data_IF_908270934602
#
_entry.id   IF_908270934602
#
_cell.length_a   1.000
_cell.length_b   1.000
_cell.length_c   1.000
_cell.angle_alpha   90.00
_cell.angle_beta   90.00
_cell.angle_gamma   90.00
#
_symmetry.space_group_name_H-M   'P 1'
#
loop_
_entity.id
_entity.type
_entity.pdbx_description
1 polymer ?
#
# COMPACT_ATOMS: atom_id res chain seq x y z
N UNK A 1 71.60 -7.81 -58.27
CA UNK A 1 72.45 -7.45 -57.04
C UNK A 1 71.49 -7.38 -55.85
N UNK A 2 71.39 -8.74 -55.18
CA UNK A 2 70.46 -8.84 -54.04
C UNK A 2 71.66 -7.96 -52.67
N UNK A 3 70.92 -7.56 -52.05
CA UNK A 3 70.17 -8.48 -50.78
C UNK A 3 68.58 -8.08 -50.49
N UNK A 4 67.98 -9.34 -49.46
CA UNK A 4 67.86 -9.67 -48.86
C UNK A 4 67.04 -9.07 -47.17
N UNK A 5 65.94 -9.76 -47.15
CA UNK A 5 65.93 -10.86 -46.31
C UNK A 5 66.00 -10.34 -44.86
N UNK A 6 65.06 -10.09 -44.13
CA UNK A 6 64.61 -10.50 -42.79
C UNK A 6 63.33 -10.23 -42.08
N UNK A 7 62.43 -10.95 -42.01
CA UNK A 7 62.22 -11.49 -40.54
C UNK A 7 61.19 -10.19 -39.42
N UNK A 8 60.70 -10.41 -39.46
CA UNK A 8 59.49 -9.28 -38.27
C UNK A 8 58.45 -10.07 -38.01
N UNK A 9 59.07 -11.88 -37.53
CA UNK A 9 58.20 -12.40 -36.85
C UNK A 9 57.05 -11.52 -35.50
N UNK A 10 55.82 -11.51 -35.22
CA UNK A 10 54.94 -12.29 -33.90
C UNK A 10 55.05 -10.83 -33.36
N UNK A 11 53.83 -11.08 -33.05
CA UNK A 11 53.11 -10.98 -31.44
C UNK A 11 51.45 -10.57 -32.19
N UNK A 12 50.72 -11.10 -32.43
CA UNK A 12 48.96 -10.51 -32.04
C UNK A 12 49.33 -11.89 -30.71
N UNK A 13 48.55 -10.95 -29.72
CA UNK A 13 48.47 -11.01 -28.64
C UNK A 13 46.48 -11.16 -28.93
N UNK A 14 46.24 -12.38 -29.01
CA UNK A 14 44.72 -12.00 -28.62
C UNK A 14 44.53 -11.87 -27.47
N UNK A 15 44.32 -10.81 -27.19
CA UNK A 15 43.28 -10.25 -26.02
C UNK A 15 41.80 -10.56 -26.44
N UNK A 16 41.61 -12.05 -25.85
CA UNK A 16 40.28 -12.63 -25.58
C UNK A 16 39.49 -11.56 -24.44
N UNK A 17 39.37 -10.69 -24.28
CA UNK A 17 38.18 -10.19 -23.16
C UNK A 17 37.18 -11.14 -23.09
N UNK A 18 37.24 -12.30 -22.04
CA UNK A 18 35.94 -12.56 -21.66
C UNK A 18 35.25 -11.36 -21.04
N UNK A 19 34.56 -10.80 -21.50
CA UNK A 19 33.04 -9.97 -21.24
C UNK A 19 32.21 -10.59 -20.27
N UNK A 20 33.16 -11.18 -19.06
CA UNK A 20 32.09 -11.66 -18.51
C UNK A 20 30.90 -10.71 -18.37
N UNK A 21 29.58 -10.75 -18.99
CA UNK A 21 27.86 -10.46 -18.92
C UNK A 21 27.82 -10.68 -17.38
N UNK A 22 28.02 -9.91 -16.80
CA UNK A 22 27.06 -10.05 -15.35
C UNK A 22 25.66 -10.23 -15.96
N UNK A 23 25.12 -11.15 -16.23
CA UNK A 23 24.06 -11.18 -16.75
C UNK A 23 22.94 -10.71 -15.17
N UNK A 24 22.67 -9.45 -14.71
CA UNK A 24 22.07 -9.70 -13.55
C UNK A 24 20.89 -9.73 -14.07
N UNK A 25 19.99 -10.41 -13.10
CA UNK A 25 18.49 -11.06 -13.88
C UNK A 25 17.44 -10.06 -13.56
N UNK A 26 17.92 -8.87 -14.54
CA UNK A 26 16.88 -7.89 -14.26
C UNK A 26 15.33 -7.86 -14.53
N UNK A 27 15.32 -9.25 -14.34
CA UNK A 27 13.63 -9.81 -14.40
C UNK A 27 13.01 -10.75 -13.00
N UNK A 28 14.56 -10.60 -12.15
CA UNK A 28 13.74 -11.89 -10.70
C UNK A 28 12.95 -10.94 -9.58
N UNK A 29 12.12 -11.29 -9.17
CA UNK A 29 11.42 -11.12 -8.25
C UNK A 29 12.34 -10.54 -6.82
N UNK A 30 11.84 -9.63 -6.01
CA UNK A 30 12.36 -9.09 -5.29
C UNK A 30 12.39 -10.26 -3.92
N UNK A 31 13.64 -10.94 -3.71
CA UNK A 31 13.71 -11.81 -2.14
C UNK A 31 13.37 -11.00 -0.91
N UNK A 32 12.75 -11.99 -0.27
CA UNK A 32 12.23 -11.02 1.05
C UNK A 32 13.48 -10.54 1.95
N UNK A 33 14.65 -10.61 1.79
CA UNK A 33 15.92 -9.56 2.18
C UNK A 33 15.84 -8.24 1.56
N UNK A 34 15.70 -8.53 0.23
CA UNK A 34 15.66 -7.57 -0.81
C UNK A 34 14.54 -6.23 -0.29
N UNK A 35 13.11 -7.10 -0.22
CA UNK A 35 12.11 -6.29 0.37
C UNK A 35 12.20 -5.45 1.83
N UNK A 36 12.63 -6.34 2.14
CA UNK A 36 12.90 -5.98 3.64
C UNK A 36 13.94 -4.50 3.86
N UNK A 37 14.94 -4.77 3.23
CA UNK A 37 15.45 -3.80 2.85
C UNK A 37 15.43 -2.20 2.30
N UNK A 38 14.14 -2.57 0.88
CA UNK A 38 13.33 -1.35 0.55
C UNK A 38 12.54 -1.16 1.55
N UNK A 39 11.95 -1.98 1.88
CA UNK A 39 10.93 -1.32 3.06
C UNK A 39 11.30 -0.51 4.61
N UNK A 40 12.46 -0.82 4.67
CA UNK A 40 13.29 0.04 5.81
C UNK A 40 13.42 1.54 4.78
N UNK A 41 14.25 1.63 3.78
CA UNK A 41 14.51 2.53 3.01
C UNK A 41 13.43 3.75 2.98
N UNK A 42 12.29 3.09 2.09
CA UNK A 42 10.89 4.02 2.40
C UNK A 42 10.37 4.48 3.32
N UNK A 43 10.23 3.51 4.15
CA UNK A 43 9.91 4.34 6.10
C UNK A 43 10.74 5.21 6.31
N UNK A 44 11.86 5.47 6.08
CA UNK A 44 13.17 6.13 6.53
C UNK A 44 12.22 7.84 5.35
N UNK A 45 12.83 7.24 4.14
CA UNK A 45 12.10 8.80 3.88
C UNK A 45 11.04 8.81 4.02
N UNK A 46 9.56 8.60 4.29
CA UNK A 46 8.11 8.16 4.29
C UNK A 46 8.41 9.59 5.97
N UNK A 47 9.27 9.24 6.82
CA UNK A 47 9.26 9.77 7.85
C UNK A 47 9.82 11.14 7.61
N UNK A 48 10.53 11.35 6.81
CA UNK A 48 10.86 12.85 6.80
C UNK A 48 9.80 13.55 5.83
N UNK A 49 8.73 13.07 4.93
CA UNK A 49 8.06 13.66 4.47
C UNK A 49 6.75 14.07 4.98
N UNK A 50 6.19 12.93 5.67
CA UNK A 50 4.76 12.94 6.24
C UNK A 50 5.30 13.40 7.86
N UNK A 51 3.88 13.78 8.00
CA UNK A 51 3.45 14.45 9.77
C UNK A 51 2.69 12.79 10.13
N UNK A 52 3.34 12.85 11.41
CA UNK A 52 2.70 11.57 12.08
C UNK A 52 2.27 11.71 13.49
N UNK A 53 0.72 11.06 14.01
CA UNK A 53 0.33 11.05 15.24
C UNK A 53 1.11 10.40 15.93
N UNK A 54 1.76 10.63 16.93
CA UNK A 54 2.65 10.05 18.00
C UNK A 54 1.63 9.72 19.15
N UNK A 55 0.81 10.77 19.37
CA UNK A 55 -0.25 9.81 20.50
C UNK A 55 -0.25 8.27 20.73
N UNK A 56 -0.15 8.23 21.84
CA UNK A 56 0.13 6.39 21.91
C UNK A 56 -1.35 6.04 22.13
N UNK A 57 -1.94 6.64 22.50
CA UNK A 57 -3.89 5.60 22.68
C UNK A 57 -4.10 5.73 21.03
N UNK A 58 -3.79 6.67 19.95
CA UNK A 58 -4.30 6.48 18.51
C UNK A 58 -3.62 5.72 18.00
N UNK A 59 -2.13 5.49 18.30
CA UNK A 59 -1.22 4.41 17.86
C UNK A 59 -1.71 3.38 18.06
N UNK A 60 -1.59 3.08 18.80
CA UNK A 60 -1.42 1.78 19.71
C UNK A 60 -3.25 0.74 19.50
N UNK A 61 -4.36 1.50 19.10
CA UNK A 61 -5.39 1.27 18.77
C UNK A 61 -4.93 0.94 17.18
N UNK A 62 -5.06 1.49 16.11
CA UNK A 62 -4.74 1.08 15.22
C UNK A 62 -3.85 -0.04 14.73
N UNK A 63 -2.56 0.06 16.10
CA UNK A 63 -1.68 -1.36 16.02
C UNK A 63 -2.53 -2.89 16.94
N UNK A 64 -3.48 -2.32 17.61
CA UNK A 64 -3.99 -3.66 17.97
C UNK A 64 -4.86 -4.31 17.11
N UNK A 65 -5.91 -3.33 16.36
CA UNK A 65 -6.41 -3.81 14.90
C UNK A 65 -5.70 -4.57 14.21
N UNK A 66 -4.54 -4.11 13.62
CA UNK A 66 -4.02 -4.93 12.68
C UNK A 66 -3.30 -6.30 13.27
N UNK A 67 -2.72 -6.38 14.43
CA UNK A 67 -2.29 -7.32 15.00
C UNK A 67 -3.22 -8.62 15.05
N UNK A 68 -4.30 -7.88 15.63
CA UNK A 68 -6.00 -9.01 15.58
C UNK A 68 -6.15 -9.14 14.08
N UNK A 69 -6.06 -8.52 13.64
CA UNK A 69 -6.20 -9.62 12.45
C UNK A 69 -4.91 -10.24 11.60
N UNK A 70 -3.77 -10.13 12.25
CA UNK A 70 -2.77 -10.61 11.50
C UNK A 70 -2.71 -11.79 12.35
N UNK A 71 -3.14 -11.92 13.41
CA UNK A 71 -3.13 -13.05 14.35
C UNK A 71 -3.90 -14.13 14.02
N UNK A 72 -4.81 -13.59 13.32
CA UNK A 72 -5.80 -14.46 12.27
C UNK A 72 -5.50 -14.86 11.54
N UNK A 73 -4.75 -14.26 10.30
CA UNK A 73 -4.13 -14.22 9.15
C UNK A 73 -3.21 -15.67 8.99
N UNK A 74 -2.64 -15.68 10.33
CA UNK A 74 -1.67 -17.06 10.13
C UNK A 74 -0.21 -16.42 10.20
N UNK A 75 0.47 -17.42 9.89
CA UNK A 75 2.43 -17.16 9.89
C UNK A 75 2.40 -16.16 8.28
N UNK A 76 2.89 -14.60 8.39
CA UNK A 76 3.18 -14.01 7.55
C UNK A 76 4.68 -14.12 7.60
N UNK A 77 5.39 -13.55 6.52
CA UNK A 77 7.00 -13.18 5.85
C UNK A 77 7.84 -12.27 6.38
N UNK A 78 6.96 -11.23 7.15
CA UNK A 78 7.18 -9.89 7.41
C UNK A 78 6.71 -9.29 8.94
N UNK A 79 7.44 -8.84 9.81
CA UNK A 79 6.84 -8.46 10.85
C UNK A 79 6.41 -6.86 10.66
N UNK A 80 5.18 -6.71 11.05
CA UNK A 80 4.13 -5.59 10.09
C UNK A 80 4.48 -4.49 11.18
N UNK A 81 3.95 -3.51 10.85
CA UNK A 81 4.31 -2.20 11.74
C UNK A 81 2.89 -1.07 11.20
N UNK A 82 2.62 -0.28 11.97
CA UNK A 82 1.12 0.77 11.58
C UNK A 82 1.75 1.62 12.07
N UNK A 83 1.32 2.57 11.29
CA UNK A 83 1.51 3.98 11.13
C UNK A 83 0.05 4.86 11.35
N UNK A 84 0.27 5.80 12.04
CA UNK A 84 -0.95 6.77 12.29
C UNK A 84 -0.60 8.47 11.08
N UNK A 85 -0.58 8.22 10.09
CA UNK A 85 -0.70 9.91 9.56
C UNK A 85 -1.46 10.89 9.56
N UNK A 86 -1.09 12.06 10.33
CA UNK A 86 -2.01 13.22 10.50
C UNK A 86 -2.34 13.62 8.84
N UNK A 87 -3.08 13.72 8.54
CA UNK A 87 -3.54 14.10 7.25
C UNK A 87 -5.43 13.50 6.85
N UNK A 88 -5.99 14.92 6.28
CA UNK A 88 -7.33 14.99 6.55
C UNK A 88 -7.51 13.76 5.13
N UNK A 89 -6.74 13.56 4.16
CA UNK A 89 -7.15 12.79 3.02
C UNK A 89 -7.89 11.42 3.45
N UNK A 90 -8.63 11.47 2.58
CA UNK A 90 -9.29 9.79 2.77
C UNK A 90 -8.19 8.73 1.95
N UNK A 91 -7.46 8.46 2.92
CA UNK A 91 -6.31 7.36 2.45
C UNK A 91 -5.61 6.49 3.41
N UNK A 92 -5.75 5.03 2.98
CA UNK A 92 -4.38 4.67 3.83
C UNK A 92 -3.71 3.40 2.99
N UNK A 93 -1.94 3.22 2.97
CA UNK A 93 -1.68 2.13 2.05
C UNK A 93 -0.33 1.70 2.38
N UNK A 94 -0.05 0.67 1.65
CA UNK A 94 0.94 -0.89 2.38
C UNK A 94 2.06 -0.40 1.70
N UNK A 95 3.46 -0.54 1.97
CA UNK A 95 5.05 -0.15 1.61
C UNK A 95 5.22 -1.44 2.03
N UNK A 96 6.17 -1.58 0.98
CA UNK A 96 7.35 -3.60 0.76
C UNK A 96 7.68 -3.65 2.89
N UNK A 97 7.80 -4.76 3.16
CA UNK A 97 8.20 -5.74 4.09
C UNK A 97 7.24 -4.99 5.60
N UNK A 98 5.76 -5.27 5.63
CA UNK A 98 4.82 -5.11 6.60
C UNK A 98 4.55 -3.46 6.69
N UNK A 99 4.79 -2.08 6.33
CA UNK A 99 4.67 -0.92 7.05
C UNK A 99 3.05 -0.72 6.08
N UNK A 100 2.52 -0.36 6.94
CA UNK A 100 0.76 -0.12 6.70
C UNK A 100 0.61 1.44 7.63
N UNK A 101 0.30 2.18 6.65
CA UNK A 101 -0.10 3.70 7.11
C UNK A 101 -1.59 4.08 6.76
N UNK A 102 -2.03 4.51 8.17
CA UNK A 102 -3.29 5.12 7.96
C UNK A 102 -3.33 6.26 8.28
N UNK A 103 -3.93 7.12 7.08
CA UNK A 103 -4.69 8.61 7.54
C UNK A 103 -5.34 8.70 8.48
N UNK A 104 -5.72 9.96 9.33
CA UNK A 104 -6.17 10.49 10.49
C UNK A 104 -7.45 10.67 9.78
N UNK A 105 -7.49 10.86 8.16
CA UNK A 105 -9.18 11.02 7.25
C UNK A 105 -9.48 9.92 7.25
N UNK A 106 -9.00 8.73 7.17
CA UNK A 106 -9.49 7.64 6.90
C UNK A 106 -10.16 7.29 8.43
N UNK A 107 -9.69 7.38 9.35
CA UNK A 107 -9.67 6.75 10.78
C UNK A 107 -10.78 7.34 11.20
N UNK A 108 -11.49 8.89 10.56
CA UNK A 108 -12.42 10.13 11.43
C UNK A 108 -13.61 9.41 10.46
N UNK A 109 -13.67 9.22 9.20
CA UNK A 109 -14.55 8.52 8.23
C UNK A 109 -15.19 7.28 8.38
N UNK A 110 -14.11 6.39 9.19
CA UNK A 110 -14.93 5.08 9.40
C UNK A 110 -15.97 5.19 10.19
N UNK A 111 -17.02 4.72 10.37
CA UNK A 111 -18.93 4.48 10.98
C UNK A 111 -18.75 3.90 11.76
N UNK A 112 -17.73 2.43 11.99
CA UNK A 112 -17.78 1.79 13.13
C UNK A 112 -16.27 0.94 12.96
N UNK A 113 -15.91 0.03 13.93
CA UNK A 113 -14.74 -0.21 13.74
C UNK A 113 -14.16 -1.27 13.02
N UNK A 114 -15.54 -1.94 12.68
CA UNK A 114 -15.11 -3.19 11.36
C UNK A 114 -15.25 -2.62 10.09
N UNK A 115 -15.59 -1.31 9.90
CA UNK A 115 -14.76 -0.57 8.37
C UNK A 115 -13.39 -0.13 8.60
N UNK A 116 -12.92 0.13 9.57
CA UNK A 116 -11.58 0.39 9.51
C UNK A 116 -10.84 -0.73 9.68
N UNK A 117 -11.02 -1.89 10.48
CA UNK A 117 -10.68 -3.28 10.52
C UNK A 117 -10.36 -4.03 9.11
N UNK A 118 -11.61 -3.49 8.13
CA UNK A 118 -11.84 -3.75 6.70
C UNK A 118 -10.49 -3.43 6.16
N UNK A 119 -10.43 -2.02 6.04
CA UNK A 119 -9.19 -1.06 5.37
C UNK A 119 -7.98 -1.84 5.71
N UNK A 120 -7.60 -1.99 6.77
CA UNK A 120 -6.35 -2.30 7.73
C UNK A 120 -6.35 -3.91 7.09
N UNK A 121 -7.15 -4.86 7.15
CA UNK A 121 -6.66 -5.82 6.81
C UNK A 121 -6.85 -6.14 4.76
N UNK A 122 -7.28 -5.15 4.45
CA UNK A 122 -7.12 -5.09 2.86
C UNK A 122 -5.56 -4.59 2.50
N UNK A 123 -4.95 -3.67 3.39
CA UNK A 123 -3.15 -3.41 3.16
C UNK A 123 -2.51 -4.49 3.49
N UNK A 124 -3.08 -5.08 5.01
CA UNK A 124 -2.62 -6.27 4.96
C UNK A 124 -2.40 -7.38 4.01
N UNK A 125 -3.31 -7.48 3.05
CA UNK A 125 -3.41 -8.20 2.33
C UNK A 125 -2.52 -8.02 0.96
N UNK A 126 -1.84 -6.66 0.73
CA UNK A 126 -1.36 -6.49 0.14
C UNK A 126 -0.18 -6.54 -0.07
N UNK A 127 0.86 -6.51 1.77
CA UNK A 127 1.85 -6.83 1.88
C UNK A 127 1.62 -8.53 1.89
N UNK A 128 0.51 -9.18 2.24
CA UNK A 128 0.66 -10.83 2.43
C UNK A 128 1.39 -11.63 1.03
N UNK A 129 0.16 -10.62 0.25
CA UNK A 129 0.39 -10.66 -1.59
C UNK A 129 1.61 -10.55 -1.76
N UNK A 130 2.45 -9.96 -1.27
CA UNK A 130 3.12 -8.84 -2.08
C UNK A 130 3.37 -7.95 -3.26
N UNK A 131 2.32 -7.41 -3.34
CA UNK A 131 1.53 -6.54 -4.21
C UNK A 131 2.26 -5.65 -4.71
N UNK A 132 2.84 -4.63 -3.77
CA UNK A 132 4.17 -3.50 -3.48
C UNK A 132 5.37 -3.87 -4.08
N UNK A 133 5.82 -4.65 -3.43
CA UNK A 133 7.11 -5.66 -4.24
C UNK A 133 6.93 -5.43 -6.12
N UNK A 134 6.14 -6.86 -6.10
CA UNK A 134 5.56 -6.91 -7.74
C UNK A 134 5.88 -5.79 -8.22
N UNK A 135 4.85 -4.93 -8.38
CA UNK A 135 5.06 -3.46 -9.06
C UNK A 135 5.88 -2.70 -8.65
N UNK A 136 6.71 -2.60 -8.09
CA UNK A 136 7.90 -1.80 -7.78
C UNK A 136 9.20 -2.75 -8.28
N UNK A 137 9.16 -3.57 -8.69
CA UNK A 137 9.87 -4.43 -9.17
C UNK A 137 9.49 -4.90 -10.80
N UNK A 138 8.21 -4.41 -11.50
CA UNK A 138 7.83 -4.08 -12.52
C UNK A 138 8.40 -2.83 -13.14
N UNK A 139 7.85 -2.35 -12.58
CA UNK A 139 8.52 -0.46 -12.68
C UNK A 139 10.05 -0.22 -12.52
N UNK A 140 11.22 -1.12 -12.03
CA UNK A 140 12.21 -0.97 -11.79
C UNK A 140 12.47 -1.63 -13.57
N UNK A 141 12.14 -2.21 -13.85
CA UNK A 141 12.49 -3.21 -14.87
C UNK A 141 11.70 -1.87 -16.51
N UNK A 142 10.91 -1.57 -16.24
CA UNK A 142 10.34 -0.59 -17.12
C UNK A 142 11.16 0.74 -17.10
N UNK A 143 12.40 0.84 -16.71
CA UNK A 143 13.10 2.00 -16.23
C UNK A 143 12.66 2.92 -15.85
N UNK A 144 11.55 3.31 -15.13
CA UNK A 144 10.73 4.47 -14.99
C UNK A 144 11.14 4.80 -13.92
N UNK A 145 11.87 4.02 -12.83
CA UNK A 145 11.67 4.36 -11.48
C UNK A 145 13.29 5.45 -11.55
N UNK A 146 14.14 5.00 -12.71
CA UNK A 146 15.51 6.09 -12.41
C UNK A 146 15.16 7.18 -13.23
N UNK A 147 14.14 7.98 -13.52
CA UNK A 147 14.74 9.33 -13.97
C UNK A 147 13.29 10.38 -13.47
N UNK A 148 12.85 10.24 -12.33
CA UNK A 148 11.97 11.33 -11.54
C UNK A 148 11.45 11.36 -10.62
N UNK A 149 12.92 11.47 -9.20
CA UNK A 149 12.51 10.51 -8.16
C UNK A 149 11.02 10.05 -7.92
N UNK A 150 10.87 8.99 -8.50
CA UNK A 150 9.03 8.20 -8.57
C UNK A 150 8.84 7.59 -7.28
N UNK A 151 9.86 7.92 -6.49
CA UNK A 151 9.36 6.62 -5.25
C UNK A 151 8.07 7.62 -4.41
N UNK A 152 8.66 9.07 -4.03
CA UNK A 152 7.67 9.81 -3.60
C UNK A 152 6.63 10.06 -3.89
N UNK A 153 6.30 10.08 -5.81
CA UNK A 153 4.91 9.66 -6.78
C UNK A 153 4.06 8.67 -6.63
N UNK A 154 4.77 7.03 -5.77
CA UNK A 154 4.76 6.59 -5.83
C UNK A 154 3.94 5.95 -4.81
N UNK A 155 4.32 6.36 -3.74
CA UNK A 155 3.56 6.36 -2.33
C UNK A 155 2.18 7.72 -2.09
N UNK A 156 2.48 8.90 -2.85
CA UNK A 156 1.65 9.79 -2.61
C UNK A 156 0.63 10.21 -3.40
N UNK A 157 0.27 9.66 -4.59
CA UNK A 157 -0.55 9.43 -5.68
C UNK A 157 -1.69 10.53 -5.70
N UNK A 158 -1.97 11.30 -4.40
CA UNK A 158 -3.18 12.25 -4.65
C UNK A 158 -2.44 13.60 -4.30
N UNK A 159 -1.66 14.40 -2.97
CA UNK A 159 -1.45 15.59 -3.34
C UNK A 159 0.06 15.97 -3.66
N UNK A 160 1.33 15.41 -3.03
CA UNK A 160 2.61 15.88 -3.39
C UNK A 160 2.75 15.26 -4.76
N UNK A 161 2.05 14.93 -5.53
CA UNK A 161 1.87 14.65 -7.01
C UNK A 161 2.13 15.73 -8.00
N UNK A 162 1.27 16.80 -7.78
CA UNK A 162 1.21 17.89 -8.14
C UNK A 162 2.58 18.70 -8.06
N UNK A 163 3.34 18.40 -6.96
CA UNK A 163 5.15 19.33 -6.61
C UNK A 163 5.82 18.01 -7.84
N UNK A 164 5.76 16.73 -7.95
CA UNK A 164 6.41 16.08 -8.83
C UNK A 164 6.41 16.15 -10.00
N UNK A 165 4.85 16.83 -10.47
CA UNK A 165 4.24 17.36 -11.85
C UNK A 165 5.52 18.77 -11.89
N UNK A 166 6.10 19.31 -11.31
CA UNK A 166 6.42 20.58 -11.48
C UNK A 166 8.05 19.84 -11.94
N UNK A 167 8.31 18.80 -11.52
CA UNK A 167 9.89 18.32 -12.19
C UNK A 167 9.51 17.66 -13.20
N UNK A 168 8.66 17.78 -13.82
CA UNK A 168 8.80 17.17 -15.25
C UNK A 168 8.31 15.40 -15.69
N UNK A 169 7.82 14.91 -14.39
CA UNK A 169 7.07 13.76 -14.09
C UNK A 169 5.07 13.49 -14.63
N UNK A 170 5.04 13.44 -15.61
CA UNK A 170 3.55 13.43 -15.89
C UNK A 170 2.22 13.11 -14.65
N UNK A 171 1.49 13.56 -14.68
CA UNK A 171 0.12 13.05 -13.82
C UNK A 171 -0.24 11.65 -14.09
N UNK A 172 -0.14 11.47 -15.40
CA UNK A 172 -0.39 9.79 -15.91
C UNK A 172 0.32 8.80 -15.40
N UNK A 173 1.94 8.97 -15.54
CA UNK A 173 2.86 7.95 -14.14
C UNK A 173 2.30 7.93 -13.35
N UNK A 174 1.82 9.01 -12.09
CA UNK A 174 2.10 8.82 -10.88
C UNK A 174 0.25 8.11 -10.67
N UNK A 175 -0.35 8.45 -11.87
CA UNK A 175 -1.91 7.45 -11.48
C UNK A 175 -1.65 6.58 -11.93
N UNK A 176 -0.79 5.67 -12.99
CA UNK A 176 -0.53 3.98 -13.49
C UNK A 176 0.73 3.63 -12.50
N UNK A 177 1.26 4.43 -10.89
CA UNK A 177 1.86 3.46 -10.40
C UNK A 177 1.71 3.35 -8.71
N UNK A 178 0.16 3.92 -8.71
CA UNK A 178 -0.81 3.75 -7.41
C UNK A 178 -1.37 2.78 -7.65
N UNK A 179 -1.95 2.53 -8.90
CA UNK A 179 -2.64 1.68 -9.10
C UNK A 179 -2.36 0.26 -9.33
N UNK A 180 -2.93 -0.60 -8.09
CA UNK A 180 -3.01 -2.02 -8.07
C UNK A 180 -3.97 -2.46 -9.10
N UNK A 181 -3.46 -3.35 -10.21
CA UNK A 181 -4.05 -3.91 -11.11
C UNK A 181 -5.63 -4.65 -10.43
N UNK A 182 -6.52 -4.95 -11.02
CA UNK A 182 -7.52 -5.58 -10.65
C UNK A 182 -7.55 -6.68 -9.82
N UNK A 183 -6.88 -7.93 -10.39
CA UNK A 183 -6.51 -9.36 -9.63
C UNK A 183 -5.63 -8.96 -8.20
N UNK A 184 -4.83 -8.11 -8.14
CA UNK A 184 -4.51 -7.92 -6.94
C UNK A 184 -5.41 -7.15 -6.23
N UNK A 185 -6.26 -6.54 -6.39
CA UNK A 185 -6.98 -6.03 -5.39
C UNK A 185 -8.01 -6.74 -5.18
N UNK A 186 -9.15 -7.94 -6.20
CA UNK A 186 -9.54 -8.99 -5.75
C UNK A 186 -8.61 -10.02 -4.58
N UNK A 187 -7.35 -9.99 -4.61
CA UNK A 187 -6.54 -10.63 -3.74
C UNK A 187 -6.64 -10.40 -2.40
N UNK A 188 -6.52 -9.04 -2.38
CA UNK A 188 -6.37 -7.81 -0.79
C UNK A 188 -7.92 -7.89 -0.57
N UNK A 189 -8.99 -7.68 -1.08
CA UNK A 189 -10.72 -7.78 -0.63
C UNK A 189 -10.86 -9.87 0.05
N UNK A 190 -10.44 -10.40 -0.79
CA UNK A 190 -10.20 -12.10 -0.69
C UNK A 190 -9.62 -12.01 1.02
N UNK A 191 -8.75 -11.55 0.96
CA UNK A 191 -7.68 -11.65 2.21
C UNK A 191 -8.47 -11.39 3.54
N UNK A 192 -8.95 -10.41 3.02
CA UNK A 192 -9.59 -9.33 4.46
C UNK A 192 -11.05 -9.91 4.66
N UNK A 193 -11.60 -10.39 3.65
CA UNK A 193 -13.07 -11.04 4.20
C UNK A 193 -12.59 -12.52 4.94
N UNK A 194 -11.21 -13.17 4.09
CA UNK A 194 -11.50 -14.16 5.28
C UNK A 194 -10.60 -14.26 6.40
N UNK A 195 -9.93 -12.78 6.43
CA UNK A 195 -9.12 -12.68 7.91
C UNK A 195 -10.05 -12.42 9.21
N UNK A 196 -10.49 -11.15 8.80
CA UNK A 196 -11.37 -10.33 9.62
C UNK A 196 -12.40 -11.63 10.80
N UNK A 197 -13.84 -12.61 9.97
CA UNK A 197 -13.86 -13.42 11.09
C UNK A 197 -13.16 -14.14 11.54
N UNK A 198 -12.12 -14.67 11.56
CA UNK A 198 -11.16 -15.64 12.15
C UNK A 198 -10.82 -14.20 13.11
N UNK A 199 -10.49 -13.11 13.34
CA UNK A 199 -10.22 -12.17 14.11
C UNK A 199 -11.77 -11.41 15.07
N UNK A 200 -12.61 -12.33 14.79
CA UNK A 200 -13.92 -11.88 15.52
C UNK A 200 -14.52 -10.29 14.61
N UNK A 201 -14.15 -9.84 13.23
CA UNK A 201 -14.58 -8.57 12.52
C UNK A 201 -15.41 -8.72 11.77
N UNK A 202 -16.63 -8.28 11.52
CA UNK A 202 -17.87 -8.65 10.84
C UNK A 202 -17.17 -7.84 8.88
N UNK A 203 -16.66 -8.98 8.42
CA UNK A 203 -16.36 -8.50 6.86
C UNK A 203 -17.00 -7.54 6.12
N UNK A 204 -18.33 -7.40 6.28
CA UNK A 204 -18.92 -6.65 5.75
C UNK A 204 -18.62 -4.95 5.68
N UNK A 205 -17.60 -4.83 7.04
CA UNK A 205 -17.50 -3.75 7.34
C UNK A 205 -16.23 -2.72 6.31
N UNK A 206 -15.81 -3.82 5.14
CA UNK A 206 -14.86 -3.44 3.96
C UNK A 206 -15.86 -2.73 2.77
N UNK A 207 -16.74 -3.75 2.74
CA UNK A 207 -17.64 -3.37 1.91
C UNK A 207 -18.83 -2.06 2.02
N UNK A 208 -18.98 -1.94 3.38
CA UNK A 208 -19.82 -0.58 3.77
C UNK A 208 -18.65 0.93 3.96
N UNK A 209 -17.24 0.58 3.72
CA UNK A 209 -16.72 1.30 4.13
C UNK A 209 -16.05 2.26 2.62
N UNK A 210 -15.72 1.13 1.64
CA UNK A 210 -16.22 1.64 0.01
C UNK A 210 -17.44 2.39 -0.42
N UNK A 211 -18.47 2.40 0.16
CA UNK A 211 -19.78 2.75 -0.09
C UNK A 211 -19.76 4.23 0.57
N UNK A 212 -18.98 3.94 1.91
CA UNK A 212 -18.67 5.67 2.81
C UNK A 212 -17.72 6.52 1.94
N UNK A 213 -16.64 5.76 1.14
CA UNK A 213 -16.02 6.77 0.53
C UNK A 213 -17.09 7.07 -1.00
N UNK A 214 -17.24 6.48 -1.74
CA UNK A 214 -18.26 6.64 -2.81
C UNK A 214 -19.21 7.59 -2.63
N UNK A 215 -20.03 7.53 -0.94
CA UNK A 215 -20.89 8.73 -0.67
C UNK A 215 -20.31 10.13 -0.86
N UNK A 216 -18.64 10.35 0.19
CA UNK A 216 -18.10 11.19 0.29
C UNK A 216 -17.96 11.86 -0.95
N UNK A 217 -17.32 11.33 -2.02
CA UNK A 217 -16.94 11.78 -3.26
C UNK A 217 -17.59 12.48 -3.86
N UNK A 218 -17.05 14.13 -3.24
CA UNK A 218 -17.73 15.36 -4.63
C UNK A 218 -16.97 15.30 -5.91
N UNK A 219 -16.32 16.63 -6.06
CA UNK A 219 -15.67 16.57 -7.68
C UNK A 219 -14.43 15.95 -7.84
N UNK A 220 -14.00 15.61 -6.66
CA UNK A 220 -12.46 14.95 -6.04
C UNK A 220 -13.04 13.39 -5.18
N UNK A 221 -12.40 12.49 -6.32
CA UNK A 221 -12.21 11.05 -5.69
C UNK A 221 -10.74 10.74 -5.00
N UNK A 222 -11.89 10.35 -3.64
CA UNK A 222 -10.98 10.15 -2.43
C UNK A 222 -9.50 9.47 -2.68
N UNK A 223 -8.49 9.81 -2.62
CA UNK A 223 -7.06 9.30 -2.59
C UNK A 223 -7.40 7.60 -2.80
N UNK A 224 -7.77 7.03 -1.66
CA UNK A 224 -7.96 5.71 -1.21
C UNK A 224 -8.78 4.90 -2.24
N UNK A 225 -9.54 5.47 -3.13
CA UNK A 225 -10.48 4.56 -4.36
C UNK A 225 -9.99 5.40 -5.60
N UNK A 226 -8.99 6.03 -5.92
CA UNK A 226 -7.87 6.18 -6.94
C UNK A 226 -7.14 4.98 -6.98
N UNK A 227 -6.27 5.10 -5.89
CA UNK A 227 -5.54 3.59 -5.88
C UNK A 227 -6.22 2.46 -5.39
N UNK A 228 -7.17 2.38 -5.12
CA UNK A 228 -8.07 1.22 -4.72
C UNK A 228 -9.43 0.95 -5.11
N UNK A 229 -9.69 1.39 -6.34
CA UNK A 229 -10.57 1.35 -6.96
C UNK A 229 -12.04 0.49 -6.93
N UNK A 230 -13.31 0.68 -5.85
CA UNK A 230 -13.95 0.22 -5.56
C UNK A 230 -15.08 0.11 -7.16
N UNK A 231 -14.71 -0.52 -7.96
CA UNK A 231 -15.68 -0.99 -8.77
C UNK A 231 -16.99 -2.14 -7.98
N UNK A 232 -18.17 -1.88 -8.94
CA UNK A 232 -19.11 -3.07 -8.58
C UNK A 232 -19.22 -4.22 -9.01
N UNK A 233 -18.08 -4.91 -9.51
CA UNK A 233 -17.23 -5.88 -9.76
C UNK A 233 -16.79 -6.42 -8.65
N UNK A 234 -15.89 -5.83 -7.94
CA UNK A 234 -15.18 -5.81 -6.55
C UNK A 234 -16.19 -6.45 -5.30
N UNK A 235 -16.81 -5.44 -5.35
CA UNK A 235 -17.75 -4.87 -4.28
C UNK A 235 -18.83 -5.93 -4.57
N UNK A 236 -19.39 -6.54 -5.39
CA UNK A 236 -20.09 -8.13 -6.10
C UNK A 236 -19.25 -9.39 -5.60
N UNK A 237 -18.13 -9.34 -5.89
CA UNK A 237 -17.62 -10.12 -5.83
C UNK A 237 -17.31 -10.84 -4.23
N UNK A 238 -16.60 -9.37 -3.28
CA UNK A 238 -16.40 -9.73 -2.26
C UNK A 238 -17.97 -9.67 -1.32
N UNK A 239 -18.96 -9.63 -1.27
CA UNK A 239 -20.34 -10.21 -1.32
C UNK A 239 -20.32 -11.12 -1.11
N UNK A 240 -20.11 -11.79 -2.63
CA UNK A 240 -20.51 -13.37 -3.01
C UNK A 240 -19.53 -14.19 -1.71
N UNK A 241 -18.31 -13.86 -1.41
CA UNK A 241 -17.33 -14.37 -0.80
C UNK A 241 -17.62 -14.51 0.66
N UNK A 242 -18.38 -13.16 0.84
CA UNK A 242 -18.40 -13.02 2.54
C UNK A 242 -19.81 -14.37 2.56
N UNK A 243 -21.07 -14.44 1.40
CA UNK A 243 -22.06 -14.90 1.48
C UNK A 243 -21.91 -16.51 1.80
N UNK A 244 -20.46 -17.06 1.09
CA UNK A 244 -19.78 -18.28 1.50
C UNK A 244 -19.69 -18.63 2.77
N UNK A 245 -19.41 -17.57 3.32
CA UNK A 245 -18.51 -18.39 4.78
C UNK A 245 -19.69 -18.18 6.09
N UNK A 246 -19.78 -19.37 6.24
CA UNK A 246 -20.65 -19.92 7.56
C UNK A 246 -20.67 -18.92 8.65
N UNK A 247 -21.00 -18.21 8.44
CA UNK A 247 -21.66 -17.04 9.64
C UNK A 247 -21.95 -18.44 11.19
N UNK A 248 -20.69 -18.73 11.88
CA UNK A 248 -20.57 -19.61 13.06
C UNK A 248 -21.57 -18.56 14.22
N UNK A 249 -21.42 -17.23 14.16
CA UNK A 249 -21.48 -16.46 15.31
C UNK A 249 -21.89 -15.17 14.77
N UNK A 250 -22.43 -14.19 16.04
CA UNK A 250 -22.23 -12.76 15.93
C UNK A 250 -20.74 -12.48 15.91
N UNK A 251 -20.15 -11.55 14.54
CA UNK A 251 -19.07 -10.84 14.64
C UNK A 251 -19.45 -9.50 15.03
N UNK A 252 -18.39 -9.02 15.91
CA UNK A 252 -17.70 -7.63 15.75
C UNK A 252 -18.10 -6.58 14.63
N UNK A 253 -19.01 -5.90 14.55
CA UNK A 253 -19.26 -4.53 14.32
C UNK A 253 -18.58 -3.42 14.59
N UNK A 254 -18.75 -3.15 15.95
CA UNK A 254 -18.40 -2.35 16.71
C UNK A 254 -17.25 -2.88 17.95
N UNK A 255 -16.65 -2.33 18.45
CA UNK A 255 -15.39 -2.27 19.81
C UNK A 255 -15.78 -1.82 21.15
N UNK A 256 -16.71 -1.67 21.29
CA UNK A 256 -16.93 -0.71 22.73
C UNK A 256 -17.11 0.39 22.87
N UNK A 257 -17.33 1.46 21.87
CA UNK A 257 -17.02 2.52 21.37
C UNK A 257 -15.62 3.26 21.31
N UNK A 258 -14.81 2.55 21.34
CA UNK A 258 -13.09 2.84 21.41
C UNK A 258 -12.93 3.88 20.21
N UNK A 259 -13.50 3.25 19.02
CA UNK A 259 -13.27 3.89 18.08
C UNK A 259 -13.76 5.60 18.15
N UNK A 260 -14.89 5.47 18.53
CA UNK A 260 -15.76 6.95 18.77
C UNK A 260 -14.82 8.02 20.00
N UNK A 261 -13.99 7.22 20.91
CA UNK A 261 -12.64 7.79 21.50
C UNK A 261 -11.52 8.00 21.06
N UNK A 262 -10.87 7.30 19.82
CA UNK A 262 -9.88 7.49 18.84
C UNK A 262 -10.41 9.05 17.94
N UNK A 263 -11.61 8.59 17.41
CA UNK A 263 -11.78 9.66 16.55
C UNK A 263 -11.64 10.93 17.22
N UNK A 264 -12.55 11.17 18.53
CA UNK A 264 -12.71 12.49 19.11
C UNK A 264 -11.07 13.32 19.92
N UNK A 265 -10.46 11.96 20.06
CA UNK A 265 -9.00 12.43 20.38
C UNK A 265 -8.17 12.64 18.92
N UNK A 266 -8.06 12.45 18.18
CA UNK A 266 -7.70 12.87 16.60
C UNK A 266 -8.68 14.31 16.81
N UNK A 267 -9.70 14.62 15.99
CA UNK A 267 -10.25 16.10 16.06
C UNK A 267 -9.67 16.96 17.35
N UNK A 268 -8.97 16.53 18.57
CA UNK A 268 -8.57 17.52 19.22
C UNK A 268 -7.33 17.49 18.85
N UNK A 269 -6.37 16.64 18.77
CA UNK A 269 -4.87 16.83 18.66
C UNK A 269 -4.82 17.36 17.11
N UNK A 270 -5.50 17.26 15.92
CA UNK A 270 -5.39 18.19 14.64
C UNK A 270 -5.95 19.22 14.16
N UNK A 271 -7.44 19.78 15.29
CA UNK A 271 -8.05 20.48 15.19
C UNK A 271 -9.00 20.38 14.05
N UNK A 272 -9.48 18.95 13.86
CA UNK A 272 -9.98 18.51 12.58
C UNK A 272 -11.48 17.96 13.07
N UNK A 273 -12.36 19.02 12.51
CA UNK A 273 -14.17 18.12 13.21
C UNK A 273 -14.43 17.22 11.78
N UNK A 274 -14.69 16.36 12.41
CA UNK A 274 -15.78 15.38 11.78
C UNK A 274 -16.80 15.81 11.01
N UNK A 275 -16.89 15.87 9.58
CA UNK A 275 -17.89 16.02 8.43
C UNK A 275 -18.89 15.36 8.90
N UNK A 276 -20.13 15.11 9.91
CA UNK A 276 -20.99 14.57 9.85
C UNK A 276 -21.72 14.33 8.85
N UNK A 277 -21.97 13.82 8.24
CA UNK A 277 -22.42 13.02 6.65
C UNK A 277 -24.09 14.06 6.92
N UNK A 278 -24.95 15.03 6.10
CA UNK A 278 -25.99 15.60 5.94
C UNK A 278 -27.06 14.33 6.11
N UNK A 279 -27.85 14.36 7.28
CA UNK A 279 -28.96 13.24 6.74
C UNK A 279 -29.67 13.72 5.37
N UNK A 280 -29.92 12.74 4.83
CA UNK A 280 -30.49 12.98 3.72
C UNK A 280 -32.18 12.50 3.94
N UNK A 281 -32.95 13.93 4.33
CA UNK A 281 -34.37 14.21 4.58
C UNK A 281 -34.87 13.89 2.82
#
# INVERSE_FOLDING_TARGET
MSPSCSEGLRRGWLAAGVALALGLPACAPLSIPEEQQLGREMSRELRGQLVFVRDPIVVDYVEDLGQEILAAAGRQPFEYHFYVVEDEELNAFAAPAGHIYVHTGTILAARNASELAGVIAHEIGHVAYRHVANNYNRQRNTGILYQTGVLAAWLFGGGLGASAAQLGGGLAATAYLNQFGREAEMQADAFAVDSMPRANWEPKGLVTFFKTLQAQGGPHVPTFLASHPATEERIKATNERIAELSSGGSLRVDDGGKLEIIQRRIEILTGTSRTKPKPRY
#
